data_IF_871538264947
#
_entry.id   IF_871538264947
#
_cell.length_a   1.000
_cell.length_b   1.000
_cell.length_c   1.000
_cell.angle_alpha   90.00
_cell.angle_beta   90.00
_cell.angle_gamma   90.00
#
_symmetry.space_group_name_H-M   'P 1'
#
loop_
_entity.id
_entity.type
_entity.pdbx_description
1 polymer ?
#
# COMPACT_ATOMS: atom_id res chain seq x y z
N UNK A 1 76.62 35.59 -36.94
CA UNK A 1 77.49 34.45 -36.81
C UNK A 1 77.07 33.54 -36.07
N UNK A 2 76.91 32.29 -35.84
CA UNK A 2 77.62 31.12 -35.75
C UNK A 2 76.14 30.99 -34.08
N UNK A 3 74.99 30.21 -34.30
CA UNK A 3 74.91 29.00 -33.67
C UNK A 3 75.44 28.41 -32.21
N UNK A 4 74.52 27.98 -31.51
CA UNK A 4 74.43 27.30 -30.65
C UNK A 4 74.90 26.74 -28.85
N UNK A 5 74.07 26.39 -28.39
CA UNK A 5 73.93 25.05 -27.56
C UNK A 5 73.29 25.09 -26.21
N UNK A 6 72.42 23.96 -25.80
CA UNK A 6 71.85 23.62 -24.67
C UNK A 6 71.26 24.25 -23.40
N UNK A 7 70.65 23.85 -22.52
CA UNK A 7 69.67 22.58 -22.48
C UNK A 7 69.59 22.73 -20.90
N UNK A 8 68.09 22.49 -20.52
CA UNK A 8 67.55 21.42 -19.02
C UNK A 8 67.53 22.15 -17.88
N UNK A 9 66.47 22.25 -16.73
CA UNK A 9 65.50 23.06 -16.60
C UNK A 9 65.06 22.73 -15.19
N UNK A 10 64.54 23.46 -14.18
CA UNK A 10 63.82 23.88 -13.46
C UNK A 10 64.91 23.47 -11.60
N UNK A 11 63.85 24.40 -10.56
CA UNK A 11 62.71 23.93 -10.11
C UNK A 11 61.82 24.83 -9.92
N UNK A 12 60.36 24.72 -9.97
CA UNK A 12 59.50 25.00 -8.98
C UNK A 12 59.40 25.57 -7.74
N UNK A 13 58.16 26.91 -7.84
CA UNK A 13 57.46 27.35 -6.62
C UNK A 13 56.30 27.09 -6.66
N UNK A 14 55.82 25.85 -6.32
CA UNK A 14 54.27 25.60 -6.12
C UNK A 14 53.35 26.73 -5.87
N UNK A 15 52.54 26.64 -7.26
CA UNK A 15 51.12 27.29 -7.20
C UNK A 15 50.71 26.40 -6.20
N UNK A 16 49.86 27.71 -5.15
CA UNK A 16 48.76 27.04 -3.85
C UNK A 16 48.09 26.17 -4.82
N UNK A 17 47.94 25.21 -4.53
CA UNK A 17 46.94 24.41 -4.53
C UNK A 17 45.55 24.87 -3.91
N UNK A 18 44.40 25.68 -4.05
CA UNK A 18 43.70 26.27 -2.97
C UNK A 18 42.12 25.16 -3.07
N UNK A 19 42.09 24.23 -2.24
CA UNK A 19 40.98 23.55 -1.87
C UNK A 19 39.93 23.97 -2.53
N UNK A 20 39.19 23.77 -3.50
CA UNK A 20 37.92 23.66 -3.07
C UNK A 20 37.12 22.25 -3.85
N UNK A 21 37.15 21.33 -2.75
CA UNK A 21 36.25 20.12 -2.65
C UNK A 21 34.65 20.74 -2.74
N UNK A 22 34.29 20.87 -3.95
CA UNK A 22 33.38 20.85 -4.54
C UNK A 22 32.37 19.65 -4.24
N UNK A 23 32.52 19.00 -3.10
CA UNK A 23 31.80 17.93 -2.54
C UNK A 23 29.86 18.62 -3.41
N UNK A 24 29.64 18.21 -4.92
CA UNK A 24 28.27 18.36 -4.89
C UNK A 24 27.68 16.92 -4.55
N UNK A 25 27.44 17.73 -3.80
CA UNK A 25 26.32 16.51 -2.79
C UNK A 25 25.34 16.56 -3.41
N UNK A 26 25.41 15.33 -4.72
CA UNK A 26 23.95 14.56 -5.46
C UNK A 26 23.17 14.12 -4.52
N UNK A 27 22.37 15.38 -4.05
CA UNK A 27 20.93 15.15 -3.42
C UNK A 27 20.33 14.29 -4.77
N UNK A 28 20.37 12.64 -4.97
CA UNK A 28 19.18 11.89 -5.68
C UNK A 28 17.73 12.44 -4.65
N UNK A 29 17.27 13.30 -5.48
CA UNK A 29 16.04 13.83 -5.57
C UNK A 29 15.42 12.25 -5.01
N UNK A 30 14.78 11.60 -3.79
CA UNK A 30 14.48 10.42 -3.69
C UNK A 30 13.13 10.33 -4.75
N UNK A 31 13.09 9.30 -6.25
CA UNK A 31 11.98 9.35 -7.03
C UNK A 31 10.80 9.58 -6.43
N UNK A 32 10.01 10.68 -6.98
CA UNK A 32 8.85 11.13 -6.41
C UNK A 32 7.73 10.15 -6.11
N UNK A 33 7.71 8.57 -5.85
CA UNK A 33 6.88 7.38 -4.88
C UNK A 33 7.82 6.69 -3.81
N UNK A 34 7.99 8.20 -2.70
CA UNK A 34 7.75 7.45 -1.66
C UNK A 34 6.77 6.72 -1.08
N UNK A 35 6.65 5.82 -0.52
CA UNK A 35 5.72 4.90 -0.14
C UNK A 35 5.01 5.95 0.55
N UNK A 36 3.77 5.87 1.12
CA UNK A 36 2.42 6.80 1.47
C UNK A 36 3.15 6.01 3.39
N UNK A 37 3.39 7.00 4.08
CA UNK A 37 3.98 7.18 5.66
C UNK A 37 2.21 6.83 6.28
N UNK A 38 2.35 5.77 7.16
CA UNK A 38 1.11 5.92 8.40
C UNK A 38 1.51 6.29 9.58
N UNK A 39 1.10 6.97 10.42
CA UNK A 39 1.06 7.61 11.46
C UNK A 39 -0.37 6.77 12.06
N UNK A 40 0.10 5.69 12.94
CA UNK A 40 -1.18 5.31 13.78
C UNK A 40 -1.65 6.68 14.64
N UNK A 41 -3.14 6.50 14.74
CA UNK A 41 -3.30 7.84 15.46
C UNK A 41 -4.39 7.54 16.59
N UNK A 42 -5.16 6.06 16.35
CA UNK A 42 -6.10 5.17 17.22
C UNK A 42 -5.90 3.90 17.31
N UNK A 43 -6.10 3.26 18.14
CA UNK A 43 -6.61 1.54 18.23
C UNK A 43 -7.90 1.41 18.96
N UNK A 44 -9.18 1.48 18.47
CA UNK A 44 -10.19 1.36 19.47
C UNK A 44 -11.14 0.06 19.30
N UNK A 45 -11.74 -0.52 20.35
CA UNK A 45 -12.04 -1.61 20.48
C UNK A 45 -14.09 -1.26 20.57
N UNK A 46 -14.35 -2.42 19.80
CA UNK A 46 -16.18 -2.24 19.87
C UNK A 46 -17.02 -4.12 19.92
N UNK A 47 -18.07 -3.76 20.44
CA UNK A 47 -18.74 -4.70 20.37
C UNK A 47 -19.41 -5.70 18.69
N UNK A 48 -20.30 -4.22 18.24
CA UNK A 48 -20.49 -4.32 17.25
C UNK A 48 -19.60 -3.77 15.85
N UNK A 49 -19.65 -4.63 14.62
CA UNK A 49 -18.97 -3.98 13.39
C UNK A 49 -19.34 -2.56 13.41
N UNK A 50 -18.14 -1.70 13.76
CA UNK A 50 -18.30 -0.29 13.08
C UNK A 50 -18.73 -0.19 11.35
N UNK A 51 -19.42 1.08 11.34
CA UNK A 51 -19.81 1.30 10.32
C UNK A 51 -19.70 2.70 9.89
N UNK A 52 -18.47 3.01 9.36
CA UNK A 52 -18.19 4.43 8.90
C UNK A 52 -19.26 5.19 8.12
N UNK A 53 -19.92 4.38 6.86
CA UNK A 53 -20.43 4.98 5.87
C UNK A 53 -21.65 4.57 6.17
N UNK A 54 -23.00 4.93 7.06
CA UNK A 54 -23.98 4.42 6.99
C UNK A 54 -25.07 3.78 5.48
N UNK A 55 -24.61 5.01 4.87
CA UNK A 55 -25.49 5.45 3.47
C UNK A 55 -24.85 4.61 2.20
N UNK A 56 -23.71 4.05 2.46
CA UNK A 56 -22.68 3.06 1.54
C UNK A 56 -23.40 1.41 1.59
N UNK A 57 -23.30 0.84 0.48
CA UNK A 57 -23.64 -0.11 0.21
C UNK A 57 -21.98 -1.03 0.50
N UNK A 58 -22.61 -2.11 1.32
CA UNK A 58 -22.03 -2.92 1.88
C UNK A 58 -21.86 -4.09 0.60
N UNK A 59 -20.71 -4.49 0.13
CA UNK A 59 -20.07 -5.70 -0.85
C UNK A 59 -20.44 -6.79 0.10
N UNK A 60 -20.96 -7.89 -0.95
CA UNK A 60 -21.82 -9.17 -0.64
C UNK A 60 -20.94 -10.17 -1.74
N UNK A 61 -19.78 -10.09 -1.91
CA UNK A 61 -19.34 -11.06 -3.29
C UNK A 61 -19.10 -12.12 -3.11
N UNK A 62 -19.17 -13.06 -3.67
CA UNK A 62 -18.34 -14.52 -3.58
C UNK A 62 -17.15 -14.88 -3.19
N UNK A 63 -16.58 -15.37 -2.30
CA UNK A 63 -15.29 -15.40 -2.17
C UNK A 63 -14.06 -14.39 -1.88
N UNK A 64 -15.14 -13.22 -1.00
CA UNK A 64 -14.47 -11.70 -1.01
C UNK A 64 -14.10 -12.01 0.67
N UNK A 65 -12.52 -11.20 0.49
CA UNK A 65 -12.19 -11.49 1.79
C UNK A 65 -12.31 -10.29 2.51
N UNK A 66 -11.78 -8.56 1.43
CA UNK A 66 -11.75 -7.73 2.21
C UNK A 66 -12.23 -6.77 1.47
N UNK A 67 -12.39 -5.68 1.70
CA UNK A 67 -12.99 -4.39 0.54
C UNK A 67 -12.62 -2.91 1.24
N UNK A 68 -12.00 -2.05 0.70
CA UNK A 68 -12.16 -0.36 0.70
C UNK A 68 -12.88 0.51 0.03
N UNK A 69 -13.69 1.36 0.87
CA UNK A 69 -14.49 2.40 0.98
C UNK A 69 -13.95 3.64 0.91
N UNK A 70 -14.29 4.31 -0.10
CA UNK A 70 -13.94 5.93 0.51
C UNK A 70 -14.69 7.07 0.28
N UNK A 71 -14.32 8.30 1.20
CA UNK A 71 -14.98 9.64 0.68
C UNK A 71 -15.02 10.34 -0.41
N UNK A 72 -15.34 9.81 -1.52
CA UNK A 72 -15.44 10.83 -2.31
C UNK A 72 -16.89 9.71 -2.91
N UNK A 73 -17.07 8.67 -3.14
CA UNK A 73 -18.15 8.27 -3.61
C UNK A 73 -18.37 6.51 -3.23
N UNK A 74 -19.56 6.15 -2.91
CA UNK A 74 -19.64 4.60 -2.55
C UNK A 74 -19.00 3.30 -3.41
N UNK A 75 -18.29 3.57 -4.82
CA UNK A 75 -17.94 2.96 -5.58
C UNK A 75 -16.39 2.27 -4.16
N UNK A 76 -16.50 0.82 -4.64
CA UNK A 76 -16.17 0.37 -3.47
C UNK A 76 -14.86 -1.01 -4.18
N UNK A 77 -13.56 -0.79 -4.09
CA UNK A 77 -12.43 -1.82 -4.22
C UNK A 77 -13.08 -3.11 -3.48
N UNK A 78 -13.25 -4.44 -4.26
CA UNK A 78 -13.43 -5.40 -3.68
C UNK A 78 -12.26 -6.50 -3.69
N UNK A 79 -11.69 -6.93 -2.62
CA UNK A 79 -10.87 -8.43 -2.82
C UNK A 79 -11.05 -9.57 -2.55
N UNK A 80 -11.14 -10.14 -3.57
CA UNK A 80 -11.91 -11.69 -3.41
C UNK A 80 -10.55 -12.51 -3.74
N UNK A 81 -11.17 -14.13 -3.30
CA UNK A 81 -9.97 -15.58 -3.53
C UNK A 81 -10.89 -16.35 -4.67
N UNK A 82 -10.13 -17.07 -4.89
CA UNK A 82 -10.74 -18.46 -5.86
C UNK A 82 -10.24 -19.47 -5.17
N UNK A 83 -11.55 -20.21 -4.30
CA UNK A 83 -10.99 -21.81 -3.35
C UNK A 83 -11.25 -22.86 -5.04
N UNK A 84 -10.38 -23.81 -4.52
CA UNK A 84 -10.22 -24.89 -6.00
C UNK A 84 -9.66 -26.03 -4.69
N UNK A 85 -10.71 -27.23 -4.75
CA UNK A 85 -10.76 -28.31 -3.72
C UNK A 85 -10.32 -27.96 -2.54
N UNK A 86 -10.90 -27.01 -1.82
CA UNK A 86 -10.86 -26.64 -0.45
C UNK A 86 -9.79 -25.71 -0.30
N UNK A 87 -8.72 -25.27 -1.48
CA UNK A 87 -7.10 -24.54 -1.42
C UNK A 87 -7.39 -23.59 -2.19
N UNK A 88 -7.19 -22.60 -1.57
CA UNK A 88 -6.97 -21.35 -2.54
C UNK A 88 -6.45 -21.65 -3.75
N UNK A 89 -6.78 -21.25 -4.98
CA UNK A 89 -6.45 -20.98 -6.27
C UNK A 89 -4.81 -20.09 -6.74
N UNK A 90 -3.87 -20.91 -6.43
CA UNK A 90 -2.56 -20.54 -6.63
C UNK A 90 -1.77 -19.55 -8.30
N UNK A 91 -3.17 -19.56 -8.84
CA UNK A 91 -2.62 -19.24 -10.30
C UNK A 91 -3.28 -17.21 -10.11
N UNK A 92 -4.27 -17.66 -9.31
CA UNK A 92 -5.01 -16.04 -8.50
C UNK A 92 -5.56 -16.22 -7.36
N UNK A 93 -4.25 -15.87 -6.32
CA UNK A 93 -5.12 -16.42 -5.02
C UNK A 93 -5.64 -14.98 -4.47
N UNK A 94 -5.00 -13.82 -5.13
CA UNK A 94 -6.25 -12.66 -4.57
C UNK A 94 -6.41 -11.76 -5.95
N UNK A 95 -7.88 -11.41 -6.37
CA UNK A 95 -7.81 -10.52 -7.34
C UNK A 95 -8.53 -9.05 -6.73
N UNK A 96 -8.85 -8.26 -7.47
CA UNK A 96 -9.11 -6.76 -7.15
C UNK A 96 -9.95 -6.30 -7.92
N UNK A 97 -10.89 -5.76 -8.12
CA UNK A 97 -12.22 -5.40 -8.34
C UNK A 97 -13.17 -3.80 -8.14
N UNK A 98 -13.29 -3.01 -8.74
CA UNK A 98 -14.57 -2.36 -8.77
C UNK A 98 -15.86 -3.08 -8.48
N UNK A 99 -16.42 -2.10 -7.47
CA UNK A 99 -17.97 -2.37 -7.83
C UNK A 99 -18.39 -1.10 -7.36
N UNK A 100 -19.61 -1.13 -8.53
CA UNK A 100 -19.70 0.34 -8.96
C UNK A 100 -21.44 1.15 -7.83
N UNK A 101 -21.28 0.92 -6.93
CA UNK A 101 -22.26 1.05 -6.69
C UNK A 101 -22.73 2.90 -6.51
N UNK A 102 -22.24 3.39 -7.32
CA UNK A 102 -22.97 4.88 -8.07
C UNK A 102 -24.23 4.76 -9.28
N UNK A 103 -23.73 3.44 -9.96
CA UNK A 103 -24.50 2.97 -10.85
C UNK A 103 -25.55 2.28 -10.11
N UNK A 104 -25.17 0.59 -10.67
CA UNK A 104 -26.18 -0.83 -10.29
C UNK A 104 -25.23 -1.40 -9.85
N UNK A 105 -24.26 -1.27 -8.88
CA UNK A 105 -23.67 -2.06 -8.50
C UNK A 105 -23.06 -3.58 -8.93
N UNK A 106 -22.51 -3.16 -10.44
CA UNK A 106 -21.43 -4.07 -11.12
C UNK A 106 -20.41 -4.07 -10.95
N UNK A 107 -20.10 -5.61 -11.09
CA UNK A 107 -18.18 -5.58 -10.79
C UNK A 107 -17.98 -5.41 -12.35
N UNK A 108 -16.91 -4.49 -12.17
CA UNK A 108 -15.77 -4.03 -12.94
C UNK A 108 -14.07 -4.38 -13.00
N UNK A 109 -13.65 -4.62 -14.18
CA UNK A 109 -12.33 -5.25 -13.19
C UNK A 109 -11.72 -4.45 -13.79
N UNK A 110 -10.23 -3.73 -12.50
CA UNK A 110 -9.47 -2.66 -11.97
C UNK A 110 -8.79 -2.49 -13.47
N UNK A 111 -8.73 -0.75 -14.13
CA UNK A 111 -8.13 -0.69 -15.31
C UNK A 111 -6.94 -0.87 -15.01
N UNK A 112 -5.76 -0.89 -16.13
CA UNK A 112 -4.41 -0.94 -16.20
C UNK A 112 -3.78 -0.06 -15.30
N UNK A 113 -3.77 1.12 -15.19
CA UNK A 113 -3.64 2.02 -14.33
C UNK A 113 -3.93 1.88 -12.88
N UNK A 114 -5.00 2.14 -12.26
CA UNK A 114 -5.23 1.57 -11.10
C UNK A 114 -4.82 0.28 -10.38
N UNK A 115 -4.60 -0.79 -11.78
CA UNK A 115 -3.81 -2.05 -10.91
C UNK A 115 -2.35 -1.90 -10.65
N UNK A 116 -1.56 -0.89 -11.42
CA UNK A 116 -0.78 -0.35 -10.84
C UNK A 116 -0.04 0.23 -9.99
N UNK A 117 -1.38 1.25 -9.58
CA UNK A 117 -1.33 2.30 -8.59
C UNK A 117 -1.80 1.53 -7.09
N UNK A 118 -3.37 2.39 -6.70
CA UNK A 118 -3.23 2.18 -5.95
C UNK A 118 -3.84 1.21 -5.22
N UNK A 119 -4.60 0.73 -5.98
CA UNK A 119 -5.82 -1.24 -5.59
C UNK A 119 -4.86 -2.03 -6.07
N UNK A 120 -3.78 -2.11 -6.88
CA UNK A 120 -3.03 -3.50 -6.35
C UNK A 120 -2.70 -4.51 -5.73
N UNK A 121 -3.01 -5.87 -5.70
CA UNK A 121 -2.72 -6.50 -4.51
C UNK A 121 -1.56 -7.23 -5.21
N UNK A 122 -0.52 -7.77 -4.38
CA UNK A 122 0.45 -8.46 -4.61
C UNK A 122 0.08 -9.77 -3.28
N UNK A 123 0.49 -10.98 -4.08
CA UNK A 123 0.33 -12.51 -3.21
C UNK A 123 1.37 -13.32 -3.40
N UNK A 124 2.23 -13.72 -2.70
CA UNK A 124 3.20 -14.33 -2.60
C UNK A 124 3.47 -16.17 -2.04
N UNK A 125 3.02 -16.74 -2.13
CA UNK A 125 2.86 -18.47 -1.83
C UNK A 125 4.01 -18.13 -0.63
N UNK A 126 3.72 -18.53 0.90
CA UNK A 126 4.37 -19.01 1.91
C UNK A 126 5.01 -20.14 1.90
N UNK A 127 4.52 -21.40 1.07
CA UNK A 127 4.79 -22.88 0.91
C UNK A 127 3.92 -23.82 1.81
N UNK A 128 2.90 -23.20 2.73
CA UNK A 128 2.00 -24.06 3.66
C UNK A 128 0.81 -23.97 2.74
N UNK A 129 0.31 -23.54 1.61
CA UNK A 129 -1.23 -22.90 1.49
C UNK A 129 -1.82 -21.44 1.92
N UNK A 130 -0.58 -20.82 2.61
CA UNK A 130 -0.83 -18.96 3.01
C UNK A 130 0.12 -18.78 1.27
N UNK A 131 -0.84 -17.60 1.68
CA UNK A 131 0.03 -16.13 1.03
C UNK A 131 0.64 -14.63 2.00
N UNK A 132 1.47 -14.18 1.41
CA UNK A 132 1.27 -13.20 2.26
C UNK A 132 0.81 -12.08 1.18
N UNK A 133 0.36 -11.55 1.52
CA UNK A 133 -0.43 -10.12 0.60
C UNK A 133 -0.06 -9.14 1.49
N UNK A 134 0.16 -7.98 -0.23
CA UNK A 134 0.64 -7.15 0.40
C UNK A 134 -0.60 -6.05 -1.02
N UNK A 135 -1.22 -5.40 0.19
CA UNK A 135 -1.44 -4.03 -1.17
C UNK A 135 -0.80 -2.78 -1.64
N UNK A 136 -0.74 -2.50 -2.71
CA UNK A 136 0.27 -1.60 -3.05
C UNK A 136 0.42 0.00 -2.59
N UNK A 137 -0.81 0.60 -2.22
CA UNK A 137 -1.28 1.44 -1.16
C UNK A 137 -0.97 0.94 0.28
N UNK A 138 -0.94 0.28 0.96
CA UNK A 138 -0.43 -0.35 2.18
C UNK A 138 0.74 -0.89 2.20
N UNK A 139 2.25 -0.48 1.59
CA UNK A 139 2.94 -1.54 1.14
C UNK A 139 3.88 -1.66 2.55
N UNK A 140 3.61 -0.83 3.48
CA UNK A 140 3.98 -1.14 4.90
C UNK A 140 3.40 -1.97 5.78
N UNK A 141 2.18 -2.59 5.51
CA UNK A 141 1.42 -3.95 5.83
C UNK A 141 1.70 -5.16 5.26
N UNK A 142 1.74 -5.74 6.38
CA UNK A 142 1.92 -7.28 5.64
C UNK A 142 1.01 -7.98 6.17
N UNK A 143 0.02 -8.27 5.35
CA UNK A 143 -1.09 -9.35 5.24
C UNK A 143 -1.31 -11.12 5.21
N UNK A 144 -1.69 -11.95 5.94
CA UNK A 144 -1.76 -13.18 5.41
C UNK A 144 -3.25 -13.51 4.75
N UNK A 145 -3.56 -14.01 3.55
CA UNK A 145 -4.25 -14.80 3.02
C UNK A 145 -4.50 -16.46 3.90
N UNK A 146 -5.24 -17.02 4.38
CA UNK A 146 -5.12 -18.19 4.90
C UNK A 146 -6.96 -19.15 4.62
N UNK A 147 -7.33 -20.22 4.61
CA UNK A 147 -8.52 -20.80 5.41
C UNK A 147 -8.59 -21.02 6.48
N UNK A 148 -10.09 -20.40 7.01
CA UNK A 148 -10.33 -20.24 8.60
C UNK A 148 -11.72 -21.09 8.38
N UNK A 149 -12.13 -22.21 8.55
CA UNK A 149 -13.36 -22.74 9.41
C UNK A 149 -13.94 -23.23 7.81
N UNK A 150 -12.80 -23.56 6.84
CA UNK A 150 -13.37 -23.57 5.15
C UNK A 150 -13.26 -22.78 4.18
N UNK A 151 -13.35 -21.50 4.91
CA UNK A 151 -13.38 -20.23 3.90
C UNK A 151 -12.20 -19.22 4.09
N UNK A 152 -11.67 -18.87 3.11
CA UNK A 152 -10.64 -18.37 2.84
C UNK A 152 -10.92 -16.48 3.99
N UNK A 153 -9.89 -16.37 4.28
CA UNK A 153 -9.98 -15.06 5.16
C UNK A 153 -8.21 -14.08 5.24
N UNK A 154 -8.31 -12.86 5.45
CA UNK A 154 -7.30 -12.06 4.99
C UNK A 154 -7.11 -11.63 6.29
N UNK A 155 -5.80 -11.47 7.47
CA UNK A 155 -5.37 -11.61 8.18
C UNK A 155 -4.00 -10.45 8.78
N UNK A 156 -3.82 -9.88 9.45
CA UNK A 156 -2.62 -9.20 10.04
C UNK A 156 -2.36 -8.50 11.25
N UNK A 157 -1.58 -8.38 12.06
CA UNK A 157 -1.21 -8.04 13.27
C UNK A 157 -2.05 -6.96 13.29
N UNK A 158 -2.99 -6.89 14.44
CA UNK A 158 -3.52 -5.06 14.71
C UNK A 158 -3.26 -5.34 16.59
N UNK A 159 -1.94 -4.16 16.90
CA UNK A 159 -1.72 -4.36 18.27
C UNK A 159 -0.75 -5.86 18.99
N UNK A 160 -1.19 -6.34 19.69
CA UNK A 160 -0.66 -7.86 20.38
C UNK A 160 -1.38 -8.79 19.43
N UNK A 161 -2.53 -9.03 18.35
CA UNK A 161 -3.03 -10.23 17.76
C UNK A 161 -3.27 -9.92 16.98
N UNK A 162 -3.77 -11.17 15.94
CA UNK A 162 -4.15 -11.29 14.55
C UNK A 162 -5.66 -10.83 14.23
N UNK A 163 -5.37 -10.09 13.79
CA UNK A 163 -7.43 -9.39 13.21
C UNK A 163 -7.52 -10.10 12.13
N UNK A 164 -8.94 -11.13 11.90
CA UNK A 164 -9.08 -11.54 10.44
C UNK A 164 -9.87 -9.81 10.23
N UNK A 165 -8.87 -9.29 8.71
CA UNK A 165 -9.37 -7.90 7.98
C UNK A 165 -11.38 -7.96 7.63
N UNK A 166 -11.70 -7.18 7.71
CA UNK A 166 -13.33 -7.16 7.37
C UNK A 166 -13.44 -5.80 5.99
N UNK A 167 -12.35 -4.56 6.33
CA UNK A 167 -12.61 -3.80 5.10
C UNK A 167 -11.90 -2.58 5.91
N UNK A 168 -11.03 -1.57 4.74
CA UNK A 168 -10.75 -0.26 4.96
C UNK A 168 -11.85 0.69 4.39
N UNK A 169 -11.47 2.06 5.46
CA UNK A 169 -12.44 3.28 4.50
C UNK A 169 -11.18 4.41 4.40
N UNK A 170 -10.65 4.77 3.87
CA UNK A 170 -10.26 5.81 2.39
C UNK A 170 -11.11 7.46 3.07
N UNK A 171 -10.15 8.62 3.81
CA UNK A 171 -10.22 9.79 3.57
C UNK A 171 -9.67 10.74 2.66
N UNK A 172 -10.12 10.74 1.07
CA UNK A 172 -9.75 11.34 0.36
C UNK A 172 -10.10 13.04 0.01
N UNK A 173 -9.17 13.91 0.10
CA UNK A 173 -9.17 15.34 0.12
C UNK A 173 -9.12 15.44 -1.58
N UNK A 174 -10.10 16.16 -2.13
CA UNK A 174 -10.23 16.88 -3.23
C UNK A 174 -9.57 18.09 -3.43
N UNK A 175 -8.24 18.17 -4.41
CA UNK A 175 -7.59 19.21 -4.98
C UNK A 175 -7.24 19.35 -5.88
N UNK A 176 -6.31 20.22 -6.60
CA UNK A 176 -5.47 19.72 -7.96
C UNK A 176 -4.82 18.47 -8.18
N UNK A 177 -4.64 17.83 -7.41
CA UNK A 177 -4.25 16.64 -7.01
C UNK A 177 -4.65 15.62 -5.97
N UNK A 178 -5.77 14.87 -6.42
CA UNK A 178 -6.56 14.13 -5.16
C UNK A 178 -5.36 13.40 -4.13
N UNK A 179 -5.48 13.29 -2.89
CA UNK A 179 -4.70 12.73 -1.67
C UNK A 179 -5.24 12.19 -0.63
N UNK A 180 -5.23 10.70 -0.33
CA UNK A 180 -5.23 9.84 0.76
C UNK A 180 -5.16 10.57 2.17
N UNK A 181 -5.65 11.49 2.87
CA UNK A 181 -5.36 11.86 4.25
C UNK A 181 -5.49 10.93 5.68
N UNK A 182 -6.44 10.34 5.19
CA UNK A 182 -6.32 9.28 6.43
C UNK A 182 -7.30 7.18 6.14
N UNK A 183 -6.72 6.64 6.94
CA UNK A 183 -7.14 5.48 6.52
C UNK A 183 -7.68 4.85 8.06
N UNK A 184 -8.87 4.07 7.83
CA UNK A 184 -9.77 3.29 9.18
C UNK A 184 -9.76 2.08 8.10
N UNK A 185 -8.81 0.82 9.42
CA UNK A 185 -8.58 -0.83 8.66
C UNK A 185 -9.52 -0.99 9.77
N UNK A 186 -10.28 -1.59 9.78
CA UNK A 186 -11.52 -2.40 10.24
C UNK A 186 -11.11 -4.33 10.53
N UNK A 187 -10.91 -4.83 11.15
CA UNK A 187 -11.09 -6.44 11.38
C UNK A 187 -11.72 -6.83 12.71
N UNK A 188 -11.84 -8.40 12.84
CA UNK A 188 -12.34 -9.15 13.93
C UNK A 188 -11.14 -9.69 14.99
N UNK A 189 -10.91 -9.14 16.26
CA UNK A 189 -10.60 -10.12 16.95
C UNK A 189 -10.90 -11.21 17.44
N UNK A 190 -9.79 -12.29 17.58
CA UNK A 190 -10.23 -13.60 18.59
C UNK A 190 -11.18 -13.93 19.74
N UNK A 191 -11.21 -12.69 20.34
CA UNK A 191 -12.22 -12.27 21.38
C UNK A 191 -13.26 -12.35 20.86
N UNK A 192 -13.55 -11.89 19.31
CA UNK A 192 -14.88 -11.38 18.92
C UNK A 192 -15.22 -10.19 18.93
N UNK A 193 -14.35 -9.35 19.49
CA UNK A 193 -14.63 -8.01 19.64
C UNK A 193 -14.11 -7.21 18.06
N UNK A 194 -14.88 -6.42 17.74
CA UNK A 194 -13.98 -5.78 16.56
C UNK A 194 -12.75 -4.55 16.93
N UNK A 195 -12.27 -4.35 16.15
CA UNK A 195 -11.14 -3.53 16.16
C UNK A 195 -10.96 -2.54 14.84
N UNK A 196 -10.96 -1.45 15.40
CA UNK A 196 -10.25 -0.09 14.12
C UNK A 196 -9.16 0.44 14.72
N UNK A 197 -8.43 0.62 13.40
CA UNK A 197 -6.92 1.00 13.69
C UNK A 197 -7.17 2.52 12.61
N UNK A 198 -7.24 3.89 13.38
CA UNK A 198 -7.20 4.32 12.50
C UNK A 198 -5.88 5.31 12.60
N UNK A 199 -5.49 6.08 10.88
CA UNK A 199 -4.30 6.35 10.57
C UNK A 199 -3.80 7.69 9.63
N UNK A 200 -3.62 8.42 10.03
CA UNK A 200 -3.07 10.01 9.49
C UNK A 200 -2.10 9.15 8.20
N UNK A 201 -2.43 9.54 7.19
CA UNK A 201 -1.71 9.49 5.78
C UNK A 201 -0.44 10.38 5.40
N UNK A 202 0.34 10.34 4.92
CA UNK A 202 1.41 11.75 4.14
C UNK A 202 1.60 11.13 3.45
N UNK A 203 2.07 11.58 2.58
CA UNK A 203 2.69 11.36 0.63
C UNK A 203 1.58 10.46 0.46
N UNK A 204 0.15 10.69 0.01
CA UNK A 204 -0.90 10.58 -0.18
C UNK A 204 -1.25 10.30 -0.99
N UNK A 205 -0.71 11.25 -2.38
CA UNK A 205 -1.01 11.62 -3.81
C UNK A 205 -1.54 10.40 -4.87
N UNK A 206 -2.67 10.50 -5.59
CA UNK A 206 -2.79 9.49 -6.46
C UNK A 206 -2.97 9.53 -7.75
#
# INVERSE_FOLDING_TARGET
>A
MAQTRTATPAPVRGLVALLFAFLTALILAAPAWAAPQLDLVSRDTTAALPVIRKDYPVPNDGGQVFYIQRSPNANTVVYGTRVAGGQIDPKAPVSAYWRRFNTGGEAKALGGLERRMAYGVNAQPNGDGTYRVTFRALPAKSMTLRMEGGRPALFMPMGNAEARLIYAYLDVEDGLIPSVTGLKIVGRLPSGQYVTETYRVKGGEL
#
